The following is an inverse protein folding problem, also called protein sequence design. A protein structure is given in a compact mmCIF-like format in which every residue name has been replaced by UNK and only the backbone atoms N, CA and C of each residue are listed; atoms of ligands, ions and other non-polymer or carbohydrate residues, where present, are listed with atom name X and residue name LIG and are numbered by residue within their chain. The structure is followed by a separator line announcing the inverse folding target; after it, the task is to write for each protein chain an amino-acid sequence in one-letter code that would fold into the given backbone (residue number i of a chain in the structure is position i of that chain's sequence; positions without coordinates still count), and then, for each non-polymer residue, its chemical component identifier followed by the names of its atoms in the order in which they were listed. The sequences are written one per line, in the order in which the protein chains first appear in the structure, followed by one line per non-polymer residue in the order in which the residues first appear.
data_IF_958192481878
#
_entry.id   IF_958192481878
#
_cell.length_a   1.000
_cell.length_b   1.000
_cell.length_c   1.000
_cell.angle_alpha   90.00
_cell.angle_beta   90.00
_cell.angle_gamma   90.00
#
_symmetry.space_group_name_H-M   'P 1'
#
loop_
_entity.id
_entity.type
_entity.pdbx_description
1 polymer ?
#
# COMPACT_ATOMS: atom_id res chain seq x y z
N UNK A 1 39.72 9.03 -3.15
CA UNK A 1 38.32 8.34 -2.48
C UNK A 1 37.33 9.39 -2.37
N UNK A 2 36.48 10.44 -2.76
CA UNK A 2 35.81 11.70 -2.15
C UNK A 2 34.84 10.72 -1.23
N UNK A 3 34.66 10.80 0.00
CA UNK A 3 33.99 10.13 1.28
C UNK A 3 32.55 10.40 0.70
N UNK A 4 31.76 10.01 0.70
CA UNK A 4 29.95 9.96 0.56
C UNK A 4 29.65 10.79 1.67
N UNK A 5 29.71 11.69 1.55
CA UNK A 5 29.11 12.73 2.56
C UNK A 5 27.71 12.02 3.15
N UNK A 6 27.85 12.13 4.25
CA UNK A 6 26.20 11.31 4.47
C UNK A 6 25.31 12.81 5.05
N UNK A 7 24.11 12.74 4.02
CA UNK A 7 23.20 13.69 4.38
C UNK A 7 22.60 14.00 5.81
N UNK A 8 23.15 14.49 6.19
CA UNK A 8 21.99 14.43 7.87
C UNK A 8 20.94 15.75 7.89
N UNK A 9 19.89 15.42 8.20
CA UNK A 9 18.93 16.55 7.76
C UNK A 9 18.98 18.01 9.24
N UNK A 10 19.11 18.79 8.66
CA UNK A 10 18.81 19.96 9.85
C UNK A 10 17.75 21.02 9.26
N UNK A 11 16.97 21.52 10.21
CA UNK A 11 16.15 22.47 9.37
C UNK A 11 16.58 23.67 8.48
N UNK A 12 17.67 24.44 9.51
CA UNK A 12 18.17 25.24 8.25
C UNK A 12 19.17 24.70 7.53
N UNK A 13 19.41 23.74 6.48
CA UNK A 13 20.29 23.22 5.89
C UNK A 13 19.06 22.41 4.59
N UNK A 14 18.08 22.33 5.09
CA UNK A 14 17.13 21.37 4.12
C UNK A 14 15.82 22.55 3.88
N UNK A 15 15.49 22.65 1.84
CA UNK A 15 14.57 22.46 1.89
C UNK A 15 13.37 21.69 1.44
N UNK A 16 12.06 22.02 1.40
CA UNK A 16 11.17 20.90 1.13
C UNK A 16 10.63 21.56 -0.41
N UNK A 17 10.94 20.29 -1.02
CA UNK A 17 10.15 20.51 -2.69
C UNK A 17 9.25 19.44 -3.06
N UNK A 18 7.88 20.06 -3.18
CA UNK A 18 6.77 19.62 -3.44
C UNK A 18 6.23 19.62 -5.10
N UNK A 19 6.32 17.87 -5.95
CA UNK A 19 6.90 18.32 -7.40
C UNK A 19 4.82 18.12 -7.58
N UNK A 20 4.35 18.89 -8.29
CA UNK A 20 3.48 18.24 -9.44
C UNK A 20 1.87 17.49 -8.51
N UNK A 21 2.02 17.91 -7.39
CA UNK A 21 0.60 17.32 -6.57
C UNK A 21 -0.20 17.86 -7.38
N UNK A 22 -1.23 17.60 -8.36
CA UNK A 22 -1.74 18.65 -9.48
C UNK A 22 -3.36 17.07 -9.58
N UNK A 23 -4.38 18.35 -9.37
CA UNK A 23 -6.33 17.54 -9.79
C UNK A 23 -6.24 16.41 -10.79
N UNK A 24 -5.59 16.60 -11.57
CA UNK A 24 -5.99 15.58 -12.30
C UNK A 24 -5.06 13.99 -12.56
N UNK A 25 -3.86 13.97 -11.39
CA UNK A 25 -3.48 13.08 -11.27
C UNK A 25 -4.36 12.19 -10.29
N UNK A 26 -5.57 12.63 -9.10
CA UNK A 26 -6.28 11.74 -8.30
C UNK A 26 -6.41 10.90 -9.03
N UNK A 27 -7.06 10.08 -9.91
CA UNK A 27 -7.92 9.11 -10.38
C UNK A 27 -6.63 7.98 -10.90
N UNK A 28 -5.39 8.06 -11.08
CA UNK A 28 -4.39 7.23 -12.20
C UNK A 28 -3.40 7.32 -11.20
N UNK A 29 -3.16 8.02 -9.99
CA UNK A 29 -1.88 7.76 -9.36
C UNK A 29 -2.43 6.21 -7.96
N UNK A 30 -1.46 5.69 -8.00
CA UNK A 30 -1.47 4.90 -6.67
C UNK A 30 -1.56 5.23 -5.39
N UNK A 31 -2.49 5.11 -4.33
CA UNK A 31 -2.41 5.57 -3.05
C UNK A 31 -2.09 7.15 -3.16
N UNK A 32 -2.89 7.86 -3.76
CA UNK A 32 -2.90 9.85 -4.07
C UNK A 32 -3.25 10.06 -2.06
N UNK A 33 -4.23 9.55 -2.20
CA UNK A 33 -4.60 10.63 -1.25
C UNK A 33 -3.66 10.30 -0.01
N UNK A 34 -3.38 9.39 0.70
CA UNK A 34 -2.04 9.04 1.59
C UNK A 34 -0.93 9.56 1.42
N UNK A 35 -0.40 9.89 -0.48
CA UNK A 35 0.65 10.85 -0.91
C UNK A 35 0.54 11.92 -0.56
N UNK A 36 -0.65 12.65 -0.88
CA UNK A 36 -1.45 14.00 -0.17
C UNK A 36 -1.25 14.46 1.52
N UNK A 37 -1.92 13.14 2.25
CA UNK A 37 -1.86 13.40 3.42
C UNK A 37 -0.56 13.25 3.93
N UNK A 38 0.51 12.59 3.54
CA UNK A 38 1.97 12.47 3.82
C UNK A 38 2.57 13.76 3.22
N UNK A 39 2.22 14.69 2.14
CA UNK A 39 2.92 15.51 1.57
C UNK A 39 2.49 17.01 2.44
N UNK A 40 0.89 16.62 3.20
CA UNK A 40 0.65 18.04 3.83
C UNK A 40 1.37 17.75 5.33
N UNK A 41 1.43 16.59 5.57
CA UNK A 41 2.48 16.82 7.06
C UNK A 41 3.86 16.98 6.87
N UNK A 42 4.27 16.93 5.64
CA UNK A 42 5.79 17.65 5.37
C UNK A 42 5.83 19.26 5.48
N UNK A 43 4.48 19.83 4.58
CA UNK A 43 4.37 20.91 4.76
C UNK A 43 4.28 22.20 5.87
N UNK A 44 3.12 21.35 6.72
CA UNK A 44 3.17 22.14 8.27
C UNK A 44 4.50 21.29 9.20
N UNK A 45 5.23 20.43 8.98
CA UNK A 45 6.52 20.78 9.66
C UNK A 45 7.36 21.51 8.69
N UNK A 46 7.65 21.72 7.33
CA UNK A 46 8.34 22.41 6.94
C UNK A 46 7.55 24.16 7.39
N UNK A 47 6.38 24.59 7.53
CA UNK A 47 6.15 25.95 8.26
C UNK A 47 6.77 25.49 9.78
N UNK A 48 6.27 24.63 10.26
CA UNK A 48 6.69 24.75 11.50
C UNK A 48 8.69 25.24 12.24
N UNK A 49 9.21 24.54 11.02
CA UNK A 49 10.33 24.33 10.81
C UNK A 49 11.27 25.67 10.62
N UNK A 50 10.52 26.32 9.84
CA UNK A 50 10.52 27.70 9.11
C UNK A 50 11.78 27.41 7.94
N UNK A 51 11.48 26.21 8.13
CA UNK A 51 11.94 25.84 5.99
C UNK A 51 11.22 26.32 5.13
N UNK A 52 12.34 26.91 3.49
CA UNK A 52 11.86 27.07 2.60
C UNK A 52 11.10 26.24 1.79
N UNK A 53 10.34 26.35 1.02
CA UNK A 53 9.49 25.37 0.88
C UNK A 53 9.23 26.09 -1.25
N UNK A 54 9.49 24.91 -2.00
CA UNK A 54 9.42 25.08 -3.36
C UNK A 54 8.29 24.27 -3.84
N UNK A 55 7.04 24.57 -4.67
CA UNK A 55 5.97 24.19 -5.27
C UNK A 55 6.09 24.19 -6.64
N UNK A 56 6.10 23.17 -7.54
CA UNK A 56 5.90 23.44 -8.98
C UNK A 56 4.13 22.78 -9.44
N UNK A 57 4.39 23.22 -10.91
CA UNK A 57 3.29 22.35 -11.46
C UNK A 57 3.14 22.02 -12.69
N UNK A 58 3.13 20.84 -13.43
CA UNK A 58 3.28 20.56 -14.41
C UNK A 58 2.02 20.64 -15.07
N UNK A 59 2.45 21.61 -16.73
CA UNK A 59 1.00 22.49 -17.64
C UNK A 59 0.19 22.45 -16.69
N UNK A 60 -0.39 23.28 -15.90
CA UNK A 60 -1.79 23.49 -15.05
C UNK A 60 -2.97 23.45 -15.97
N UNK A 61 -2.51 24.34 -17.04
CA UNK A 61 -3.55 24.29 -17.86
C UNK A 61 -4.36 23.07 -18.23
N UNK A 62 -3.50 22.11 -18.62
CA UNK A 62 -3.96 20.43 -18.58
C UNK A 62 -4.13 19.55 -17.80
N UNK A 63 -3.39 19.41 -16.86
CA UNK A 63 -3.42 18.87 -15.67
C UNK A 63 -3.99 19.35 -14.02
N UNK A 64 -4.31 20.53 -14.55
CA UNK A 64 -5.27 21.19 -13.31
C UNK A 64 -4.14 21.76 -12.19
N UNK A 65 -4.91 22.64 -11.25
CA UNK A 65 -4.10 22.89 -9.74
C UNK A 65 -3.09 22.33 -9.38
N UNK A 66 -2.46 22.24 -8.35
CA UNK A 66 -2.39 21.53 -7.11
C UNK A 66 -3.10 21.54 -6.01
N UNK A 67 -3.33 20.17 -5.67
CA UNK A 67 -4.43 19.73 -5.46
C UNK A 67 -5.25 21.05 -3.36
N UNK A 68 -6.22 21.09 -3.31
CA UNK A 68 -6.41 21.80 -2.12
C UNK A 68 -6.31 21.53 -1.27
N UNK A 69 -6.12 20.10 -0.50
CA UNK A 69 -5.91 19.55 0.62
C UNK A 69 -4.79 20.21 1.18
N UNK A 70 -3.24 20.03 0.26
CA UNK A 70 -2.63 20.46 0.48
C UNK A 70 -2.05 22.46 1.04
N UNK A 71 -3.48 23.17 1.25
CA UNK A 71 -3.49 24.21 1.88
C UNK A 71 -1.99 25.27 1.51
N UNK A 72 -1.17 25.15 0.04
CA UNK A 72 -0.41 25.84 -0.15
C UNK A 72 -0.70 27.52 -0.21
N UNK A 73 -1.78 27.79 -0.58
CA UNK A 73 -2.26 29.20 -0.67
C UNK A 73 -1.89 29.50 1.09
N UNK A 74 -2.40 28.96 2.10
CA UNK A 74 -2.40 29.33 3.18
C UNK A 74 -1.25 29.56 4.08
N UNK A 75 0.04 28.78 3.11
CA UNK A 75 1.00 28.89 3.43
C UNK A 75 2.38 30.17 2.55
N UNK A 76 1.34 31.08 1.64
CA UNK A 76 1.82 31.77 0.79
C UNK A 76 2.80 31.32 0.14
N UNK A 77 2.81 29.79 -0.28
CA UNK A 77 3.77 29.22 -1.40
C UNK A 77 3.08 29.22 -3.10
N UNK A 78 3.65 30.27 -3.52
CA UNK A 78 3.10 30.09 -5.09
C UNK A 78 3.78 29.33 -6.32
N UNK A 79 2.87 28.31 -6.65
CA UNK A 79 3.14 26.99 -7.44
C UNK A 79 4.61 28.12 -8.37
N UNK A 80 5.60 27.36 -8.99
CA UNK A 80 6.27 27.60 -10.38
C UNK A 80 5.57 26.42 -11.34
N UNK A 81 5.02 27.00 -12.28
CA UNK A 81 4.36 26.22 -13.52
C UNK A 81 5.83 26.04 -14.45
N UNK A 82 5.66 24.62 -15.16
CA UNK A 82 6.24 24.03 -15.84
C UNK A 82 6.40 23.24 -16.68
N UNK A 83 7.08 22.99 -18.26
CA UNK A 83 6.52 22.01 -19.38
C UNK A 83 8.26 20.67 -19.14
N UNK A 84 9.08 21.25 -18.26
CA UNK A 84 9.89 19.84 -17.77
C UNK A 84 9.93 19.21 -16.71
N UNK A 85 10.10 18.18 -16.72
CA UNK A 85 9.80 17.25 -15.95
C UNK A 85 10.66 17.47 -14.27
N UNK A 86 11.74 17.96 -14.50
CA UNK A 86 12.50 18.44 -13.67
C UNK A 86 12.16 19.73 -12.98
N UNK A 87 12.16 20.26 -11.57
CA UNK A 87 11.72 20.97 -10.88
C UNK A 87 13.29 22.13 -10.81
N UNK A 88 14.61 21.74 -11.79
CA UNK A 88 15.57 22.09 -11.18
C UNK A 88 15.39 23.33 -12.46
N UNK A 89 14.57 24.27 -12.17
CA UNK A 89 14.89 25.38 -13.21
C UNK A 89 14.98 26.39 -12.62
N UNK A 90 16.32 27.22 -13.48
CA UNK A 90 17.08 28.37 -12.86
C UNK A 90 16.41 29.21 -12.05
N UNK A 91 14.70 29.58 -12.31
CA UNK A 91 14.20 30.64 -11.52
C UNK A 91 14.43 30.37 -10.40
N UNK A 92 13.61 28.37 -9.72
CA UNK A 92 13.77 27.94 -8.55
C UNK A 92 15.54 27.81 -7.90
N UNK A 93 15.89 26.77 -8.74
CA UNK A 93 17.69 27.40 -8.13
C UNK A 93 18.20 28.21 -7.47
N UNK A 94 18.09 29.51 -8.64
CA UNK A 94 18.67 30.38 -8.31
C UNK A 94 17.94 31.56 -6.69
N UNK A 95 17.16 31.96 -7.02
CA UNK A 95 16.19 32.24 -6.13
C UNK A 95 16.61 31.64 -4.40
N UNK A 96 16.22 30.01 -4.35
CA UNK A 96 16.91 28.96 -3.31
C UNK A 96 18.13 29.41 -2.89
N UNK A 97 19.22 29.03 -3.37
CA UNK A 97 20.41 29.82 -3.43
C UNK A 97 20.43 31.20 -2.91
N UNK A 98 20.30 32.12 -3.38
CA UNK A 98 20.32 33.70 -3.32
C UNK A 98 19.36 33.85 -1.55
N UNK A 99 18.24 33.49 -1.54
CA UNK A 99 17.77 33.10 -0.20
C UNK A 99 18.27 32.67 0.91
N UNK A 100 18.50 31.58 0.92
CA UNK A 100 18.62 30.34 1.37
C UNK A 100 20.29 30.13 1.20
N UNK A 101 21.04 30.38 0.92
CA UNK A 101 22.60 29.89 0.99
C UNK A 101 23.38 28.65 2.20
N UNK A 102 22.67 28.37 2.78
CA UNK A 102 22.82 27.59 3.78
C UNK A 102 22.28 26.18 3.34
N UNK A 103 21.29 26.15 2.49
CA UNK A 103 20.69 24.84 2.06
C UNK A 103 21.31 24.17 1.04
N UNK A 104 21.94 22.82 1.02
CA UNK A 104 22.39 22.23 0.82
C UNK A 104 21.88 20.30 0.65
N UNK A 105 20.54 20.46 1.43
CA UNK A 105 19.77 18.98 1.19
C UNK A 105 18.29 19.77 0.84
N UNK A 106 18.09 18.52 -0.02
CA UNK A 106 16.85 18.73 -0.07
C UNK A 106 15.72 18.32 0.25
N UNK A 107 14.50 17.73 0.66
CA UNK A 107 13.55 16.74 0.98
C UNK A 107 12.20 17.09 -0.24
N UNK A 108 12.26 15.78 -1.15
CA UNK A 108 11.69 15.70 -2.37
C UNK A 108 10.64 14.89 -1.80
N UNK A 109 9.15 15.26 -2.48
CA UNK A 109 7.93 14.73 -2.19
C UNK A 109 7.07 15.13 -3.38
N UNK A 110 6.25 14.60 -3.65
CA UNK A 110 5.39 14.29 -4.72
C UNK A 110 5.18 13.14 -5.97
N UNK A 111 4.64 13.55 -6.90
CA UNK A 111 4.26 13.03 -8.17
C UNK A 111 5.12 13.30 -10.04
N UNK A 112 5.47 12.42 -10.43
CA UNK A 112 5.53 11.07 -10.44
C UNK A 112 7.02 10.58 -10.39
N UNK A 113 6.88 9.47 -9.76
CA UNK A 113 8.16 8.92 -8.48
C UNK A 113 9.17 8.18 -9.87
N UNK A 114 8.93 7.95 -11.18
CA UNK A 114 10.00 8.19 -11.78
C UNK A 114 9.64 8.95 -12.90
N UNK A 115 9.33 9.61 -13.30
CA UNK A 115 9.20 11.02 -14.27
C UNK A 115 9.77 12.09 -12.96
N UNK A 116 9.28 13.13 -12.92
CA UNK A 116 9.38 14.13 -12.47
C UNK A 116 10.37 14.54 -10.71
N UNK A 117 10.04 13.68 -9.97
CA UNK A 117 10.69 13.40 -9.12
C UNK A 117 12.30 12.69 -9.34
N UNK A 118 11.93 11.77 -9.92
CA UNK A 118 13.56 10.79 -10.78
C UNK A 118 14.30 12.20 -11.05
N UNK A 119 14.30 13.33 -12.16
CA UNK A 119 14.90 13.59 -13.30
C UNK A 119 14.66 14.87 -11.80
N UNK A 120 14.19 15.57 -10.82
CA UNK A 120 14.55 16.54 -10.28
C UNK A 120 15.64 15.96 -9.34
N UNK A 121 15.59 14.74 -8.68
CA UNK A 121 16.79 14.20 -7.98
C UNK A 121 17.92 14.27 -8.26
N UNK A 122 18.04 13.64 -9.93
CA UNK A 122 19.48 13.69 -10.48
C UNK A 122 20.00 14.81 -11.10
N UNK A 123 18.97 15.93 -10.91
CA UNK A 123 19.52 17.55 -11.40
C UNK A 123 20.28 17.67 -10.09
N UNK A 124 19.28 17.53 -9.23
CA UNK A 124 19.65 18.22 -7.57
C UNK A 124 21.55 17.81 -7.51
N UNK A 125 21.47 16.30 -7.38
CA UNK A 125 22.63 15.63 -7.29
C UNK A 125 23.73 16.11 -7.78
N UNK A 126 23.65 16.26 -9.37
CA UNK A 126 24.27 16.75 -10.39
C UNK A 126 25.19 18.36 -9.36
N UNK A 127 23.95 19.23 -9.02
CA UNK A 127 24.45 20.40 -8.36
C UNK A 127 24.85 20.17 -6.98
N UNK A 128 24.85 18.65 -6.62
CA UNK A 128 25.95 18.77 -5.59
C UNK A 128 24.73 19.35 -4.38
N UNK A 129 23.72 18.71 -4.59
CA UNK A 129 23.12 18.76 -3.80
C UNK A 129 22.27 17.29 -2.99
N UNK A 130 22.29 16.92 -1.49
CA UNK A 130 21.79 16.04 -0.52
C UNK A 130 20.23 15.59 -1.18
N UNK A 131 20.30 14.86 -1.37
CA UNK A 131 18.72 14.50 -1.49
C UNK A 131 18.00 13.40 -0.81
N UNK A 132 16.79 13.43 -0.09
CA UNK A 132 16.24 13.11 0.44
C UNK A 132 14.66 12.67 -0.36
N UNK A 133 14.65 11.45 -0.84
CA UNK A 133 12.98 11.31 -1.49
C UNK A 133 12.22 10.45 -0.19
N UNK A 134 10.77 11.36 -0.15
CA UNK A 134 10.36 10.36 0.95
C UNK A 134 9.37 9.89 0.53
N UNK A 135 9.09 8.32 0.39
CA UNK A 135 9.06 7.09 -0.15
C UNK A 135 7.07 6.71 0.05
N UNK A 136 6.67 7.37 0.73
CA UNK A 136 5.57 7.34 1.55
C UNK A 136 4.85 8.78 1.15
N UNK A 137 5.28 9.88 0.81
CA UNK A 137 5.32 10.59 0.06
C UNK A 137 5.13 11.25 -1.48
N UNK A 138 5.87 10.02 -1.95
CA UNK A 138 5.97 10.12 -3.41
C UNK A 138 5.45 8.71 -4.23
N UNK A 139 4.27 8.70 -5.30
CA UNK A 139 3.94 7.52 -6.17
C UNK A 139 4.08 7.30 -7.71
N UNK A 140 3.24 6.78 -8.19
CA UNK A 140 3.39 7.03 -9.90
C UNK A 140 2.30 5.73 -10.07
N UNK A 141 1.15 6.48 -11.40
CA UNK A 141 0.35 5.31 -11.86
C UNK A 141 0.43 3.61 -11.78
N UNK A 142 1.84 3.06 -12.20
CA UNK A 142 2.36 1.84 -12.10
C UNK A 142 3.13 1.70 -10.84
N UNK A 143 3.04 0.98 -9.90
CA UNK A 143 3.41 -0.23 -9.26
C UNK A 143 4.98 -0.38 -9.23
N UNK A 144 5.00 -0.95 -10.57
CA UNK A 144 6.27 -1.16 -11.34
C UNK A 144 7.00 0.25 -11.11
N UNK A 145 6.75 0.88 -12.30
CA UNK A 145 7.85 2.36 -12.45
C UNK A 145 7.59 3.34 -11.20
N UNK A 146 6.91 3.18 -9.82
CA UNK A 146 7.02 3.26 -8.31
C UNK A 146 8.78 2.84 -7.78
N UNK A 147 8.39 1.51 -7.95
CA UNK A 147 9.60 0.43 -7.65
C UNK A 147 10.63 0.53 -8.04
N UNK A 148 10.73 0.89 -9.54
CA UNK A 148 12.13 0.70 -10.27
C UNK A 148 12.80 1.89 -10.18
N UNK A 149 11.92 3.27 -9.95
CA UNK A 149 12.25 4.65 -9.47
C UNK A 149 12.99 4.57 -8.41
N UNK A 150 12.16 3.97 -7.64
CA UNK A 150 13.24 4.32 -5.90
C UNK A 150 14.11 3.43 -6.30
N UNK A 151 14.44 2.18 -7.11
CA UNK A 151 15.71 1.43 -6.83
C UNK A 151 16.97 2.10 -7.61
N UNK A 152 16.15 3.03 -8.75
CA UNK A 152 17.52 3.87 -9.09
C UNK A 152 17.59 5.14 -8.81
N UNK A 153 16.74 5.69 -7.60
CA UNK A 153 17.34 6.74 -6.89
C UNK A 153 18.40 6.66 -6.01
N UNK A 154 17.89 5.21 -5.27
CA UNK A 154 18.60 4.62 -4.14
C UNK A 154 20.07 4.90 -5.03
N UNK A 155 20.46 4.08 -5.98
CA UNK A 155 21.56 3.60 -6.69
C UNK A 155 22.43 4.71 -7.05
N UNK A 156 21.36 6.10 -7.34
CA UNK A 156 22.18 7.16 -7.95
C UNK A 156 22.73 8.22 -7.05
N UNK A 157 22.01 7.79 -5.22
CA UNK A 157 22.88 8.59 -4.75
C UNK A 157 22.02 9.19 -3.08
N UNK A 158 20.65 8.94 -3.77
CA UNK A 158 19.20 9.60 -3.13
C UNK A 158 19.30 8.96 -2.02
N UNK A 159 19.10 9.53 -1.23
CA UNK A 159 18.82 8.57 0.66
C UNK A 159 17.05 8.42 0.28
N UNK A 160 16.48 7.45 0.71
CA UNK A 160 14.89 7.11 0.52
C UNK A 160 14.99 7.38 1.99
N UNK A 161 14.14 8.35 2.35
CA UNK A 161 13.69 8.52 3.77
C UNK A 161 12.19 7.75 3.89
N UNK A 162 11.11 7.44 4.93
CA UNK A 162 9.56 8.04 5.27
C UNK A 162 9.51 9.72 6.02
N UNK A 163 8.03 9.92 5.83
CA UNK A 163 7.66 11.12 6.71
C UNK A 163 7.85 10.88 7.71
N UNK A 164 7.56 10.08 8.64
CA UNK A 164 8.17 9.84 9.84
C UNK A 164 9.36 9.78 10.28
N UNK A 165 10.32 9.37 9.56
CA UNK A 165 11.63 9.30 9.13
C UNK A 165 12.61 10.63 9.53
N UNK A 166 11.69 11.41 8.22
CA UNK A 166 12.28 12.66 7.99
C UNK A 166 11.47 13.51 9.19
N UNK A 167 10.71 13.46 9.89
CA UNK A 167 10.18 14.39 10.62
C UNK A 167 11.23 14.42 12.15
N UNK A 168 11.22 13.07 12.70
CA UNK A 168 12.29 12.83 13.67
C UNK A 168 13.89 12.81 13.47
N UNK A 169 14.40 12.92 11.93
CA UNK A 169 15.19 13.56 11.94
C UNK A 169 15.63 14.77 11.64
N UNK A 170 15.16 15.81 11.65
CA UNK A 170 14.87 17.13 11.55
C UNK A 170 14.44 17.44 13.27
N UNK A 171 14.01 16.82 13.81
CA UNK A 171 13.86 17.38 15.20
C UNK A 171 14.99 16.43 16.38
N UNK A 172 15.96 15.55 15.77
CA UNK A 172 17.19 14.82 16.70
C UNK A 172 17.01 14.93 18.00
N UNK A 173 16.06 15.63 18.68
CA UNK A 173 16.20 14.83 19.88
C UNK A 173 15.05 15.18 20.56
N UNK A 174 14.14 14.32 21.22
CA UNK A 174 13.02 14.72 21.96
C UNK A 174 12.85 15.88 22.66
N UNK A 175 13.81 16.32 23.36
CA UNK A 175 14.34 17.86 24.12
C UNK A 175 14.39 18.86 23.00
N UNK A 176 13.78 18.49 21.84
CA UNK A 176 13.94 20.02 20.81
C UNK A 176 12.57 20.83 21.39
N UNK A 177 12.46 22.08 20.91
CA UNK A 177 11.79 22.73 21.72
C UNK A 177 10.01 22.60 21.22
N UNK A 178 10.50 22.93 19.54
CA UNK A 178 8.75 22.00 18.93
C UNK A 178 8.31 20.41 19.09
N UNK A 179 9.41 19.73 19.63
CA UNK A 179 9.24 18.30 19.48
C UNK A 179 7.69 17.75 19.95
N UNK A 180 6.84 18.22 20.72
CA UNK A 180 5.57 17.88 20.79
C UNK A 180 4.93 18.56 19.87
N UNK A 181 4.68 19.81 19.16
CA UNK A 181 4.14 19.89 17.93
C UNK A 181 4.69 18.57 16.88
N UNK A 182 5.69 18.64 16.50
CA UNK A 182 6.14 17.48 15.48
C UNK A 182 5.87 16.18 15.67
N UNK A 183 5.66 15.66 16.91
CA UNK A 183 5.23 14.37 17.50
C UNK A 183 3.52 14.36 17.53
N UNK A 184 2.97 15.24 17.72
CA UNK A 184 1.55 15.46 17.26
C UNK A 184 1.30 15.26 15.74
N UNK A 185 1.69 15.90 14.63
CA UNK A 185 1.73 15.59 13.42
C UNK A 185 2.57 13.91 13.13
N UNK A 186 3.21 13.49 13.75
CA UNK A 186 3.59 11.66 13.29
C UNK A 186 2.09 11.18 13.97
N UNK A 187 1.72 11.62 14.87
CA UNK A 187 0.55 10.78 15.22
C UNK A 187 -0.44 11.13 14.68
N UNK A 188 -1.02 11.75 13.80
CA UNK A 188 -2.32 11.59 12.73
C UNK A 188 -2.09 11.37 12.19
N UNK A 189 -3.20 10.25 12.39
CA UNK A 189 -3.42 8.84 10.98
C UNK A 189 -4.91 9.66 10.23
N UNK A 190 -4.60 9.35 8.66
CA UNK A 190 -5.54 9.20 8.03
C UNK A 190 -7.13 9.30 8.34
N UNK A 191 -7.66 8.04 9.44
CA UNK A 191 -8.88 8.14 9.58
C UNK A 191 -8.65 8.87 10.38
N UNK A 192 -8.09 9.60 11.09
CA UNK A 192 -8.65 10.60 12.16
C UNK A 192 -8.78 12.10 11.55
N UNK A 193 -8.61 12.23 10.17
CA UNK A 193 -9.03 13.10 8.99
C UNK A 193 -10.45 12.54 8.59
N UNK A 194 -10.51 11.09 8.13
CA UNK A 194 -11.84 11.54 7.54
C UNK A 194 -12.85 11.71 8.57
N UNK A 195 -12.72 11.33 10.12
CA UNK A 195 -13.84 12.00 10.75
C UNK A 195 -13.91 13.37 10.88
N UNK A 196 -12.55 13.85 10.87
CA UNK A 196 -12.99 16.25 11.08
C UNK A 196 -13.00 16.28 9.75
N UNK A 197 -12.62 16.06 8.30
CA UNK A 197 -13.85 16.52 7.13
C UNK A 197 -15.08 16.22 7.00
N UNK A 198 -15.41 14.86 7.96
CA UNK A 198 -17.07 14.58 8.05
C UNK A 198 -17.37 15.95 9.29
N UNK A 199 -16.66 16.07 10.06
CA UNK A 199 -17.43 17.09 10.80
C UNK A 199 -17.24 18.84 9.98
N UNK A 200 -16.29 19.15 9.51
CA UNK A 200 -16.03 19.76 8.71
C UNK A 200 -17.42 20.12 7.69
N UNK A 201 -17.64 19.24 6.82
CA UNK A 201 -19.19 19.37 5.96
C UNK A 201 -20.36 19.49 6.82
N UNK A 202 -20.22 18.49 8.05
CA UNK A 202 -21.97 18.74 8.67
C UNK A 202 -21.92 20.59 9.32
N UNK A 203 -20.53 21.15 9.86
CA UNK A 203 -20.55 22.33 10.24
C UNK A 203 -20.79 23.63 9.00
N UNK A 204 -20.53 22.82 7.97
CA UNK A 204 -20.97 24.10 6.61
C UNK A 204 -21.99 24.29 6.34
N UNK A 205 -23.27 22.64 6.75
CA UNK A 205 -24.32 22.33 6.28
C UNK A 205 -25.34 23.07 7.82
N UNK A 206 -24.86 23.18 8.79
CA UNK A 206 -25.63 24.22 10.04
C UNK A 206 -25.65 25.62 9.07
N UNK A 207 -24.40 26.18 8.98
CA UNK A 207 -24.31 27.82 8.23
C UNK A 207 -25.20 27.55 7.31
N UNK A 208 -25.17 26.85 6.38
CA UNK A 208 -26.41 27.44 5.12
C UNK A 208 -27.45 26.75 5.48
N UNK A 209 -27.32 26.09 6.17
CA UNK A 209 -29.33 25.48 6.62
C UNK A 209 -29.71 26.84 7.63
N UNK A 210 -28.76 27.39 8.67
CA UNK A 210 -29.07 28.71 9.48
C UNK A 210 -29.64 29.90 8.38
N UNK A 211 -28.70 30.29 7.39
CA UNK A 211 -29.10 30.93 6.20
C UNK A 211 -30.52 30.96 5.62
N UNK A 212 -30.82 29.43 5.03
CA UNK A 212 -31.71 29.21 4.59
C UNK A 212 -33.21 29.60 5.60
N UNK A 213 -33.08 29.15 7.24
CA UNK A 213 -34.55 29.26 7.95
C UNK A 213 -34.91 30.49 7.99
N UNK A 214 -33.83 31.42 8.09
CA UNK A 214 -34.27 33.16 8.87
C UNK A 214 -34.75 33.68 6.90
N UNK A 215 -35.32 32.88 6.35
CA UNK A 215 -35.51 33.43 5.31
C UNK A 215 -37.25 33.06 4.53
N UNK A 216 -37.49 32.00 5.25
CA UNK A 216 -39.13 31.29 5.36
C UNK A 216 -39.82 31.09 6.78
N UNK A 217 -40.33 32.03 7.66
CA UNK A 217 -41.90 31.98 7.36
C UNK A 217 -41.80 33.16 9.00
N UNK A 218 -43.32 33.72 8.57
CA UNK A 218 -43.78 34.90 9.36
C UNK A 218 -44.51 34.03 10.76
N UNK A 219 -44.74 35.37 11.98
CA UNK A 219 -45.63 35.56 13.10
C UNK A 219 -45.78 34.04 13.79
N UNK A 220 -45.89 34.22 15.18
CA UNK A 220 -46.81 34.41 16.38
C UNK A 220 -45.98 34.91 17.41
N UNK A 221 -46.77 35.82 18.29
CA UNK A 221 -46.73 36.37 19.34
C UNK A 221 -46.67 36.45 20.60
N UNK A 222 -45.54 36.76 21.39
CA UNK A 222 -45.85 37.48 22.68
C UNK A 222 -46.75 36.91 23.75
N UNK A 223 -45.60 36.36 24.99
CA UNK A 223 -46.01 36.50 26.54
C UNK A 223 -44.91 36.75 27.14
N UNK A 224 -44.72 37.96 27.39
CA UNK A 224 -44.49 38.76 29.07
C UNK A 224 -43.56 37.96 30.59
N UNK A 225 -42.40 38.04 30.34
CA UNK A 225 -42.28 38.72 32.11
C UNK A 225 -41.67 37.88 33.17
N UNK A 226 -40.80 38.11 33.51
CA UNK A 226 -40.54 37.71 35.19
C UNK A 226 -38.67 37.46 35.71
N UNK A 227 -38.42 38.49 36.37
CA UNK A 227 -37.49 38.78 36.80
C UNK A 227 -36.38 37.45 37.16
N UNK A 228 -35.03 37.86 37.02
CA UNK A 228 -33.77 38.38 38.30
C UNK A 228 -33.30 36.95 39.16
N UNK A 229 -32.35 36.32 38.69
CA UNK A 229 -31.10 36.31 39.73
C UNK A 229 -31.46 36.44 41.17
N UNK A 230 -30.92 35.58 42.08
CA UNK A 230 -29.37 35.19 41.58
C UNK A 230 -29.02 33.55 42.35
N UNK A 231 -27.41 33.14 41.98
CA UNK A 231 -26.55 33.14 43.19
C UNK A 231 -26.73 31.79 44.47
N UNK A 232 -25.56 30.80 43.81
CA UNK A 232 -24.79 30.22 45.53
C UNK A 232 -24.74 29.20 45.44
N UNK A 233 -23.48 28.12 44.67
CA UNK A 233 -22.58 27.22 45.26
C UNK A 233 -22.98 26.25 46.71
N UNK A 234 -22.13 25.42 46.27
CA UNK A 234 -21.69 24.15 46.77
C UNK A 234 -22.08 23.58 48.17
N UNK A 235 -22.12 22.52 48.52
CA UNK A 235 -21.49 21.67 49.72
C UNK A 235 -21.80 20.18 48.85
N UNK A 236 -21.04 18.93 48.31
CA UNK A 236 -19.94 18.61 49.36
C UNK A 236 -20.60 17.57 50.80
N UNK A 237 -20.60 16.32 50.74
CA UNK A 237 -19.78 15.54 51.45
C UNK A 237 -20.88 15.13 52.58
N UNK A 238 -21.11 13.96 52.84
CA UNK A 238 -20.84 13.14 53.85
C UNK A 238 -21.81 11.78 54.04
N UNK A 239 -21.84 10.84 53.16
CA UNK A 239 -21.51 9.17 54.27
C UNK A 239 -22.45 9.53 55.93
N UNK A 240 -23.43 8.33 56.19
CA UNK A 240 -23.58 7.09 56.10
C UNK A 240 -24.45 6.50 56.22
N UNK A 241 -25.14 5.24 56.23
CA UNK A 241 -25.79 4.61 57.44
C UNK A 241 -27.28 5.08 58.22
N UNK A 242 -28.22 3.99 58.84
CA UNK A 242 -27.99 2.88 58.50
C UNK A 242 -30.23 2.38 58.34
N UNK A 243 -30.74 1.34 57.88
CA UNK A 243 -31.90 1.04 58.05
C UNK A 243 -33.03 1.23 57.97
N UNK A 244 -34.01 0.70 57.08
CA UNK A 244 -35.04 0.01 57.71
C UNK A 244 -36.07 0.26 57.33
N UNK A 245 -37.13 -0.05 56.14
CA UNK A 245 -38.66 -0.80 56.38
C UNK A 245 -39.47 0.31 55.37
N UNK A 246 -39.85 0.17 54.55
CA UNK A 246 -41.55 0.38 54.06
C UNK A 246 -41.93 2.04 53.16
N UNK A 247 -41.67 2.23 52.22
CA UNK A 247 -42.98 2.22 51.52
C UNK A 247 -42.70 2.88 49.85
N UNK A 248 -43.26 1.80 49.23
CA UNK A 248 -43.25 2.27 47.70
C UNK A 248 -44.64 2.59 47.54
N UNK A 249 -44.67 4.18 46.78
CA UNK A 249 -45.43 4.84 46.03
C UNK A 249 -45.22 4.10 44.52
N UNK A 250 -46.04 3.09 43.88
CA UNK A 250 -46.21 3.12 42.72
C UNK A 250 -45.60 4.07 41.33
N UNK A 251 -44.50 3.92 40.39
CA UNK A 251 -43.97 4.21 39.26
C UNK A 251 -44.71 3.62 38.09
N UNK A 252 -45.58 4.38 37.35
CA UNK A 252 -45.85 3.57 36.49
C UNK A 252 -45.48 3.31 35.22
N UNK A 253 -46.18 1.91 34.86
CA UNK A 253 -45.13 1.06 34.19
C UNK A 253 -45.22 2.10 32.64
N UNK A 254 -45.74 2.86 32.38
CA UNK A 254 -45.63 3.47 30.85
C UNK A 254 -43.89 4.11 30.43
N UNK A 255 -43.43 4.87 31.64
CA UNK A 255 -42.22 5.57 31.49
C UNK A 255 -40.84 4.54 31.27
N UNK A 256 -41.10 3.61 31.93
CA UNK A 256 -39.70 2.53 31.84
C UNK A 256 -39.82 1.74 30.85
N UNK A 257 -40.61 1.54 29.77
CA UNK A 257 -40.56 1.32 28.05
C UNK A 257 -39.84 2.20 27.18
N UNK A 258 -40.04 3.29 27.55
CA UNK A 258 -39.60 4.18 26.36
C UNK A 258 -37.71 4.16 26.53
N UNK A 259 -37.39 4.33 27.46
CA UNK A 259 -35.84 4.14 27.48
C UNK A 259 -35.01 3.26 27.30
N UNK A 260 -35.67 1.75 26.98
CA UNK A 260 -35.39 1.07 27.05
C UNK A 260 -35.20 0.37 25.31
N UNK A 261 -36.10 0.88 24.93
CA UNK A 261 -35.97 0.20 23.19
C UNK A 261 -35.38 1.14 22.55
N UNK A 262 -34.61 2.44 22.74
CA UNK A 262 -33.69 2.77 22.55
C UNK A 262 -32.24 1.89 21.86
N UNK A 263 -31.78 1.01 23.27
CA UNK A 263 -30.75 0.52 23.61
C UNK A 263 -30.43 -0.79 22.71
N UNK A 264 -31.70 -1.28 22.69
CA UNK A 264 -31.81 -3.00 21.60
C UNK A 264 -31.96 -2.38 20.22
N UNK A 265 -32.40 -1.22 19.66
CA UNK A 265 -32.19 -0.78 18.23
C UNK A 265 -30.91 -1.08 17.97
N UNK A 266 -29.45 -0.20 18.82
CA UNK A 266 -28.32 -0.04 18.60
C UNK A 266 -27.51 -1.76 18.53
N UNK A 267 -27.82 -2.03 19.55
CA UNK A 267 -27.44 -3.71 19.55
C UNK A 267 -27.58 -4.62 18.28
N UNK A 268 -28.60 -4.68 18.05
CA UNK A 268 -29.31 -5.01 16.61
C UNK A 268 -28.32 -4.72 15.46
N UNK A 269 -28.26 -3.42 15.45
CA UNK A 269 -27.44 -2.77 14.27
C UNK A 269 -25.72 -3.23 14.02
N UNK A 270 -24.97 -3.54 15.38
CA UNK A 270 -23.95 -4.02 16.02
C UNK A 270 -23.85 -5.15 15.61
N UNK A 271 -24.61 -5.95 15.98
CA UNK A 271 -24.31 -7.19 15.44
C UNK A 271 -24.81 -7.98 14.13
N UNK A 272 -26.00 -6.99 13.48
CA UNK A 272 -25.67 -7.27 11.94
C UNK A 272 -24.42 -6.24 11.34
N UNK A 273 -23.62 -5.80 11.85
CA UNK A 273 -22.54 -5.04 11.02
C UNK A 273 -21.76 -5.98 11.33
N UNK A 274 -21.66 -6.90 12.18
CA UNK A 274 -20.06 -8.03 12.75
C UNK A 274 -20.60 -8.82 12.10
N UNK A 275 -22.02 -9.43 11.58
CA UNK A 275 -22.30 -10.67 10.55
C UNK A 275 -21.65 -10.08 9.56
N UNK A 276 -21.78 -9.19 8.51
CA UNK A 276 -22.05 -8.93 7.29
C UNK A 276 -20.08 -8.76 7.00
N UNK A 277 -20.03 -8.13 7.91
CA UNK A 277 -17.74 -7.78 8.23
C UNK A 277 -17.42 -9.37 8.34
N UNK A 278 -17.94 -10.20 9.20
CA UNK A 278 -17.49 -11.70 9.44
C UNK A 278 -17.76 -12.72 8.27
N UNK A 279 -18.85 -12.42 7.23
CA UNK A 279 -18.79 -13.09 6.08
C UNK A 279 -17.87 -12.60 4.93
N UNK A 280 -17.55 -11.37 4.74
CA UNK A 280 -16.53 -10.78 3.77
C UNK A 280 -15.10 -11.01 4.16
N UNK A 281 -14.66 -10.78 5.61
CA UNK A 281 -13.72 -11.47 6.06
C UNK A 281 -13.24 -13.00 5.76
N UNK A 282 -14.45 -14.00 6.06
CA UNK A 282 -14.57 -14.79 5.66
C UNK A 282 -14.44 -15.29 3.96
N UNK A 283 -15.38 -14.82 3.15
CA UNK A 283 -14.82 -14.96 1.89
C UNK A 283 -13.34 -13.98 1.30
N UNK A 284 -12.69 -13.36 2.36
CA UNK A 284 -11.67 -12.63 1.71
C UNK A 284 -10.37 -13.75 1.85
N UNK A 285 -11.08 -14.30 3.49
CA UNK A 285 -9.74 -15.37 3.86
C UNK A 285 -9.75 -16.68 3.25
N UNK A 286 -10.79 -17.41 2.95
CA UNK A 286 -10.85 -18.57 2.00
C UNK A 286 -10.06 -18.10 0.46
N UNK A 287 -10.35 -17.34 0.07
CA UNK A 287 -9.84 -16.86 -1.15
C UNK A 287 -8.38 -16.51 -1.05
N UNK A 288 -7.96 -15.89 -0.51
CA UNK A 288 -6.48 -15.77 -0.11
C UNK A 288 -5.74 -16.62 0.64
N UNK A 289 -6.15 -17.70 1.44
CA UNK A 289 -6.00 -19.00 2.35
C UNK A 289 -6.07 -20.22 1.53
N UNK A 290 -6.30 -19.80 0.16
CA UNK A 290 -6.11 -21.49 -0.56
C UNK A 290 -4.91 -22.54 -0.61
N UNK A 291 -5.39 -23.55 -0.32
CA UNK A 291 -3.99 -24.26 -0.14
C UNK A 291 -2.82 -24.25 -0.79
N UNK A 292 -3.15 -23.69 -2.41
CA UNK A 292 -2.16 -23.88 -2.98
C UNK A 292 -1.41 -22.62 -3.86
N UNK A 293 -1.52 -22.06 -3.20
CA UNK A 293 0.13 -20.57 -3.29
C UNK A 293 1.16 -21.48 -3.51
N UNK A 294 1.63 -20.40 -4.75
CA UNK A 294 3.22 -20.58 -4.79
C UNK A 294 4.11 -20.91 -3.76
N UNK A 295 3.96 -20.36 -2.61
CA UNK A 295 4.55 -21.03 -1.71
C UNK A 295 4.81 -22.21 -0.96
N UNK A 296 3.77 -22.59 -0.89
CA UNK A 296 3.03 -23.89 0.07
C UNK A 296 3.60 -24.94 -1.04
N UNK A 297 3.74 -24.31 -2.26
CA UNK A 297 4.12 -25.37 -3.66
C UNK A 297 5.20 -25.38 -3.71
N UNK A 298 6.02 -24.14 -3.49
CA UNK A 298 7.68 -24.50 -3.27
C UNK A 298 8.05 -25.37 -2.65
N UNK A 299 7.55 -25.35 -1.41
CA UNK A 299 7.98 -25.70 -0.02
C UNK A 299 7.80 -27.55 -0.30
N UNK A 300 6.37 -27.95 -0.43
CA UNK A 300 6.20 -29.01 -0.63
C UNK A 300 7.25 -29.82 -2.17
N UNK A 301 7.33 -29.30 -2.79
CA UNK A 301 7.86 -29.65 -4.17
C UNK A 301 9.60 -30.08 -3.19
N UNK A 302 10.02 -28.81 -2.70
CA UNK A 302 11.45 -28.87 -2.17
C UNK A 302 11.48 -30.19 -1.22
N UNK A 303 10.67 -29.92 -0.18
CA UNK A 303 10.54 -31.09 0.78
C UNK A 303 10.88 -32.58 0.39
N UNK A 304 9.56 -33.12 -0.82
CA UNK A 304 9.98 -34.05 -1.81
C UNK A 304 11.16 -34.26 -2.22
N UNK A 305 11.87 -33.68 -2.75
CA UNK A 305 13.15 -33.39 -3.41
C UNK A 305 14.19 -33.84 -2.37
N UNK A 306 14.40 -33.41 -1.24
CA UNK A 306 15.03 -33.24 -0.31
C UNK A 306 15.08 -35.19 0.39
N UNK A 307 13.85 -35.64 0.10
CA UNK A 307 13.20 -36.35 1.15
C UNK A 307 13.67 -38.48 0.08
N UNK A 308 14.25 -37.48 -1.02
CA UNK A 308 14.34 -38.39 -2.60
C UNK A 308 15.69 -39.02 -2.21
N UNK A 309 16.20 -40.00 -2.14
CA UNK A 309 17.64 -40.77 -1.76
C UNK A 309 18.57 -40.13 -3.19
N UNK A 310 17.66 -40.57 -4.35
CA UNK A 310 18.56 -40.55 -5.71
C UNK A 310 19.04 -38.71 -6.32
N UNK A 311 18.20 -38.10 -5.23
CA UNK A 311 18.43 -36.05 -4.89
C UNK A 311 19.17 -35.75 -4.44
N UNK A 312 19.18 -36.83 -2.79
CA UNK A 312 20.81 -36.83 -2.24
C UNK A 312 21.81 -37.06 -2.59
N UNK A 313 22.12 -38.47 -2.91
CA UNK A 313 23.37 -39.21 -3.77
C UNK A 313 23.82 -38.23 -4.91
N UNK A 314 23.10 -37.71 -5.55
CA UNK A 314 23.45 -36.64 -6.73
C UNK A 314 23.94 -35.45 -6.21
N UNK A 315 22.86 -34.62 -5.41
CA UNK A 315 23.70 -33.37 -4.37
C UNK A 315 24.69 -32.88 -3.39
N UNK A 316 24.61 -34.19 -2.84
CA UNK A 316 25.52 -34.48 -1.43
C UNK A 316 24.57 -33.58 -0.49
N UNK A 317 24.85 -34.17 0.58
CA UNK A 317 24.43 -33.12 1.14
C UNK A 317 24.91 -32.03 2.69
N UNK A 318 24.99 -31.15 2.93
CA UNK A 318 23.46 -30.42 2.44
C UNK A 318 23.26 -29.79 1.72
N UNK A 319 21.27 -29.88 1.34
CA UNK A 319 21.08 -29.15 0.44
C UNK A 319 20.56 -27.98 0.60
N UNK A 320 20.32 -27.20 0.16
CA UNK A 320 19.84 -25.94 0.22
C UNK A 320 18.77 -25.46 -1.49
N UNK A 321 17.70 -25.36 -1.37
CA UNK A 321 16.99 -24.51 -2.25
C UNK A 321 16.76 -23.08 -2.61
N UNK A 322 16.26 -22.85 -3.59
CA UNK A 322 16.56 -21.53 -3.80
C UNK A 322 16.15 -21.03 -5.45
N UNK A 323 15.36 -19.96 -5.54
CA UNK A 323 14.47 -19.37 -6.46
C UNK A 323 15.58 -18.76 -7.34
N UNK A 324 15.32 -18.23 -8.45
CA UNK A 324 15.88 -17.40 -9.59
C UNK A 324 16.91 -16.39 -8.97
N UNK A 325 18.26 -16.64 -9.50
CA UNK A 325 18.98 -15.47 -9.30
C UNK A 325 18.87 -14.45 -10.12
N UNK A 326 18.72 -13.33 -9.32
CA UNK A 326 18.47 -12.23 -10.48
C UNK A 326 19.82 -11.74 -10.47
N UNK A 327 19.99 -10.46 -11.39
CA UNK A 327 21.45 -9.63 -11.53
C UNK A 327 21.82 -9.36 -10.64
N UNK A 328 21.36 -9.22 -9.30
CA UNK A 328 22.02 -9.10 -8.17
C UNK A 328 21.96 -10.27 -6.86
N UNK A 329 22.11 -11.23 -7.63
CA UNK A 329 22.57 -12.47 -7.18
C UNK A 329 21.50 -12.80 -5.52
N UNK A 330 20.47 -12.29 -5.86
CA UNK A 330 19.84 -12.55 -4.76
C UNK A 330 18.73 -13.76 -5.15
N UNK A 331 18.63 -14.84 -4.43
CA UNK A 331 17.95 -15.99 -5.10
C UNK A 331 16.85 -16.53 -4.12
N UNK A 332 16.15 -15.36 -4.31
CA UNK A 332 14.67 -15.39 -3.02
C UNK A 332 12.94 -15.38 -3.94
N UNK A 333 13.13 -15.37 -5.54
CA UNK A 333 12.06 -15.53 -6.13
C UNK A 333 11.70 -16.65 -7.11
N UNK A 334 10.83 -17.42 -6.65
CA UNK A 334 10.56 -18.61 -7.28
C UNK A 334 9.75 -18.52 -8.76
N UNK A 335 10.63 -18.85 -9.62
CA UNK A 335 10.09 -18.75 -11.33
C UNK A 335 8.37 -19.73 -11.11
N UNK A 336 7.38 -18.89 -11.11
CA UNK A 336 6.05 -19.74 -11.41
C UNK A 336 5.19 -18.93 -12.48
N UNK A 337 4.38 -19.72 -13.38
CA UNK A 337 3.48 -19.08 -14.23
C UNK A 337 2.10 -20.02 -13.86
N UNK A 338 1.19 -19.31 -13.95
CA UNK A 338 -0.56 -19.82 -13.77
C UNK A 338 -1.00 -19.14 -15.14
N UNK A 339 -1.14 -20.65 -15.85
CA UNK A 339 -2.09 -20.39 -16.97
C UNK A 339 -3.34 -21.92 -17.21
N UNK A 340 -4.38 -21.10 -18.42
CA UNK A 340 -5.31 -21.88 -18.21
C UNK A 340 -5.35 -22.48 -19.64
N UNK A 341 -5.81 -23.90 -19.91
CA UNK A 341 -5.39 -25.09 -20.86
C UNK A 341 -6.45 -25.74 -20.70
N UNK A 342 -7.75 -25.88 -21.91
CA UNK A 342 -8.51 -27.19 -22.13
C UNK A 342 -9.46 -26.78 -20.94
N UNK A 343 -9.64 -25.56 -20.60
CA UNK A 343 -10.66 -25.00 -19.08
C UNK A 343 -10.41 -25.94 -17.48
N UNK A 344 -8.89 -26.40 -17.46
CA UNK A 344 -8.08 -26.36 -16.53
C UNK A 344 -7.16 -25.33 -16.06
N UNK A 345 -6.89 -25.01 -14.52
CA UNK A 345 -5.59 -24.04 -14.67
C UNK A 345 -4.59 -25.02 -14.22
N UNK A 346 -3.27 -24.21 -14.47
CA UNK A 346 -1.87 -24.75 -14.57
C UNK A 346 -1.36 -24.15 -13.82
N UNK A 347 -0.45 -24.24 -12.56
CA UNK A 347 1.09 -24.34 -12.60
C UNK A 347 2.20 -24.60 -12.08
N UNK A 348 2.67 -23.45 -13.08
CA UNK A 348 4.31 -24.21 -13.76
C UNK A 348 5.48 -23.27 -12.86
N UNK A 349 6.33 -24.44 -12.26
CA UNK A 349 7.16 -23.50 -11.35
C UNK A 349 9.02 -24.25 -11.24
N UNK A 350 9.55 -23.48 -11.64
CA UNK A 350 11.11 -23.44 -11.77
C UNK A 350 11.43 -23.21 -10.32
N UNK A 351 12.72 -24.28 -10.01
CA UNK A 351 13.64 -23.56 -8.83
C UNK A 351 15.11 -24.51 -8.79
N UNK A 352 15.79 -23.89 -7.72
CA UNK A 352 17.14 -24.74 -7.83
C UNK A 352 17.55 -24.92 -6.87
N UNK A 353 18.42 -26.10 -6.77
CA UNK A 353 19.11 -27.23 -5.92
C UNK A 353 20.37 -26.90 -5.95
N UNK A 354 21.46 -26.98 -4.64
CA UNK A 354 22.40 -26.67 -4.55
C UNK A 354 23.23 -27.64 -3.25
N UNK A 355 23.17 -28.93 -3.50
CA UNK A 355 24.44 -29.56 -2.83
C UNK A 355 25.74 -29.39 -2.71
N UNK A 356 26.52 -30.22 -1.43
CA UNK A 356 28.10 -30.07 -1.09
C UNK A 356 28.47 -30.52 -2.40
N UNK A 357 27.99 -31.39 -3.69
CA UNK A 357 28.89 -32.37 -5.24
C UNK A 357 28.29 -31.42 -6.18
N UNK A 358 26.98 -31.18 -6.23
CA UNK A 358 26.40 -30.50 -7.63
C UNK A 358 25.30 -29.47 -6.90
N UNK A 359 24.93 -28.94 -8.32
CA UNK A 359 23.27 -27.93 -8.46
C UNK A 359 22.69 -29.13 -9.03
N UNK A 360 21.28 -28.39 -9.44
CA UNK A 360 20.14 -29.01 -10.14
C UNK A 360 19.18 -27.96 -9.97
N UNK A 361 18.50 -27.81 -11.47
CA UNK A 361 17.32 -27.65 -11.42
C UNK A 361 16.02 -28.44 -11.56
N UNK A 362 14.96 -27.81 -10.52
CA UNK A 362 14.00 -28.62 -10.82
C UNK A 362 13.01 -27.74 -11.17
N UNK A 363 12.36 -28.96 -12.06
CA UNK A 363 11.07 -28.72 -12.90
C UNK A 363 9.54 -29.03 -12.34
N UNK A 364 8.46 -28.33 -11.94
CA UNK A 364 7.28 -28.81 -12.04
C UNK A 364 6.22 -28.25 -12.61
N UNK A 365 4.82 -28.90 -12.96
CA UNK A 365 3.88 -28.51 -13.40
C UNK A 365 3.13 -29.35 -12.80
N UNK A 366 1.92 -28.33 -12.32
CA UNK A 366 0.61 -29.11 -11.33
C UNK A 366 -0.36 -28.78 -12.38
N UNK A 367 -1.64 -29.62 -12.45
CA UNK A 367 -2.91 -29.73 -12.93
C UNK A 367 -3.84 -29.38 -11.75
N UNK A 368 -5.12 -28.25 -12.03
CA UNK A 368 -6.10 -28.23 -11.11
C UNK A 368 -6.93 -29.53 -11.86
N UNK A 369 -7.35 -30.93 -10.81
CA UNK A 369 -8.49 -31.47 -10.74
C UNK A 369 -10.11 -30.87 -10.62
N UNK A 370 -10.44 -31.13 -12.35
CA UNK A 370 -12.08 -30.14 -11.93
C UNK A 370 -12.74 -31.20 -10.74
N UNK A 371 -12.74 -32.31 -10.50
CA UNK A 371 -13.47 -32.87 -9.29
C UNK A 371 -13.19 -32.66 -8.26
N UNK A 372 -12.24 -31.99 -7.92
CA UNK A 372 -11.46 -31.94 -6.64
C UNK A 372 -11.16 -30.83 -6.08
N UNK A 373 -11.34 -29.51 -6.88
CA UNK A 373 -10.48 -28.53 -6.88
C UNK A 373 -9.22 -28.08 -6.35
N UNK A 374 -8.43 -29.52 -6.46
CA UNK A 374 -6.83 -29.68 -5.80
C UNK A 374 -5.95 -29.69 -6.94
N UNK A 375 -4.76 -29.06 -6.57
CA UNK A 375 -3.79 -29.15 -8.14
C UNK A 375 -2.78 -30.68 -7.61
N UNK A 376 -2.68 -31.16 -8.53
CA UNK A 376 -2.16 -32.45 -8.74
C UNK A 376 -0.86 -32.08 -9.64
N UNK A 377 0.21 -33.31 -9.48
CA UNK A 377 1.36 -32.38 -9.76
C UNK A 377 1.45 -33.79 -11.45
N UNK A 378 1.74 -33.09 -12.60
CA UNK A 378 1.31 -33.43 -13.61
C UNK A 378 2.91 -33.85 -13.99
N UNK A 379 3.86 -32.83 -13.75
CA UNK A 379 5.21 -34.06 -13.46
C UNK A 379 5.96 -33.04 -12.32
N UNK A 380 7.23 -33.83 -11.87
CA UNK A 380 8.00 -33.31 -11.03
C UNK A 380 9.48 -33.83 -10.84
N UNK A 381 10.36 -32.95 -11.65
CA UNK A 381 11.70 -33.64 -11.95
C UNK A 381 12.86 -33.10 -11.79
N UNK A 382 13.84 -33.47 -11.32
CA UNK A 382 15.19 -32.81 -11.16
C UNK A 382 16.36 -33.52 -11.92
N UNK A 383 16.49 -31.89 -12.64
CA UNK A 383 17.70 -32.22 -13.74
C UNK A 383 19.41 -31.49 -12.90
N UNK A 384 20.33 -32.56 -13.36
CA UNK A 384 21.42 -31.51 -12.62
C UNK A 384 22.07 -30.68 -13.86
N UNK A 385 22.67 -29.96 -12.89
CA UNK A 385 23.44 -28.84 -13.95
C UNK A 385 25.44 -29.70 -14.45
N UNK A 386 25.48 -30.69 -14.40
CA UNK A 386 26.63 -32.17 -14.21
C UNK A 386 26.56 -31.71 -15.82
N UNK A 387 27.86 -32.21 -16.17
CA UNK A 387 28.20 -32.04 -17.97
C UNK A 387 27.12 -33.02 -18.13
N UNK A 388 27.25 -33.97 -17.84
CA UNK A 388 25.97 -35.76 -17.72
C UNK A 388 24.63 -35.25 -17.77
N UNK A 389 24.03 -33.92 -17.38
CA UNK A 389 22.90 -33.70 -17.10
C UNK A 389 21.41 -34.54 -16.96
N UNK A 390 21.47 -35.45 -15.74
CA UNK A 390 21.28 -36.49 -15.31
C UNK A 390 20.15 -35.68 -14.96
N UNK A 391 18.55 -36.68 -15.22
CA UNK A 391 17.26 -36.08 -14.70
C UNK A 391 16.81 -37.51 -13.99
N UNK A 392 16.10 -37.09 -12.66
CA UNK A 392 15.52 -37.40 -11.64
C UNK A 392 13.97 -36.94 -11.38
N UNK A 393 13.37 -38.49 -12.10
CA UNK A 393 11.98 -38.41 -12.05
C UNK A 393 11.55 -38.66 -10.94
N UNK A 394 11.05 -37.62 -9.60
CA UNK A 394 10.01 -37.87 -8.71
C UNK A 394 8.59 -38.21 -8.84
N UNK A 395 7.87 -37.35 -9.64
CA UNK A 395 6.29 -37.44 -10.34
C UNK A 395 6.76 -37.42 -11.46
N UNK A 396 5.83 -38.17 -12.74
CA UNK A 396 5.16 -38.19 -13.81
C UNK A 396 3.65 -38.69 -14.04
N UNK A 397 3.07 -37.98 -13.77
CA UNK A 397 1.27 -38.42 -14.34
C UNK A 397 1.27 -37.83 -15.35
N UNK A 398 2.07 -37.54 -16.57
CA UNK A 398 1.77 -37.00 -17.87
C UNK A 398 0.96 -37.99 -19.07
N UNK A 399 0.98 -39.04 -18.40
CA UNK A 399 0.19 -40.48 -19.30
C UNK A 399 -1.22 -40.30 -18.65
N UNK A 400 -1.58 -40.08 -17.69
CA UNK A 400 -2.96 -40.07 -17.16
C UNK A 400 -3.99 -39.15 -17.40
N UNK A 401 -4.03 -38.17 -17.92
CA UNK A 401 -4.33 -36.77 -18.45
C UNK A 401 -5.03 -37.11 -19.74
N UNK A 402 -4.16 -37.86 -20.41
CA UNK A 402 -5.19 -38.02 -22.16
C UNK A 402 -6.69 -38.76 -22.31
N UNK A 403 -6.74 -39.50 -21.34
CA UNK A 403 -7.55 -41.03 -21.26
C UNK A 403 -8.90 -40.25 -20.40
N UNK A 404 -9.67 -39.05 -19.99
CA UNK A 404 -10.72 -38.70 -19.36
C UNK A 404 -11.69 -37.83 -20.66
N UNK A 405 -11.14 -38.07 -22.15
CA UNK A 405 -12.10 -37.80 -23.37
C UNK A 405 -12.45 -39.39 -23.70
N UNK A 406 -13.00 -40.26 -23.76
CA UNK A 406 -13.00 -40.94 -24.77
C UNK A 406 -14.82 -41.78 -24.48
N UNK A 407 -15.63 -41.62 -24.82
CA UNK A 407 -16.81 -42.31 -25.23
C UNK A 407 -16.38 -44.19 -25.82
N UNK A 408 -17.25 -45.08 -25.40
CA UNK A 408 -16.99 -47.00 -25.45
C UNK A 408 -16.39 -46.86 -26.96
N UNK A 409 -16.09 -48.50 -26.94
CA UNK A 409 -15.88 -48.55 -27.92
C UNK A 409 -17.12 -49.36 -28.93
N UNK A 410 -17.52 -48.66 -29.56
CA UNK A 410 -18.85 -48.98 -30.57
C UNK A 410 -18.80 -48.04 -31.47
N UNK A 411 -17.95 -49.20 -33.09
CA UNK A 411 -18.21 -49.24 -34.26
C UNK A 411 -16.82 -48.39 -35.19
N UNK A 412 -16.80 -49.78 -35.69
CA UNK A 412 -15.65 -50.27 -36.58
C UNK A 412 -16.57 -49.98 -37.84
N UNK A 413 -15.20 -48.59 -38.20
CA UNK A 413 -16.14 -47.99 -39.72
C UNK A 413 -14.66 -47.75 -40.74
N UNK A 414 -14.18 -48.38 -41.32
CA UNK A 414 -13.31 -48.15 -42.41
C UNK A 414 -12.35 -47.22 -42.81
N UNK A 415 -11.38 -46.77 -42.53
CA UNK A 415 -10.53 -45.78 -43.49
C UNK A 415 -10.29 -46.80 -44.64
N UNK A 416 -10.36 -45.69 -45.61
CA UNK A 416 -10.13 -46.09 -47.42
C UNK A 416 -8.16 -46.13 -47.24
N UNK A 417 -7.61 -46.65 -48.40
CA UNK A 417 -6.37 -46.86 -48.55
C UNK A 417 -5.76 -45.26 -48.86
N UNK A 418 -4.70 -45.08 -48.80
CA UNK A 418 -3.63 -43.56 -49.31
C UNK A 418 -3.38 -43.70 -50.89
N UNK A 419 -4.04 -42.70 -51.36
CA UNK A 419 -3.82 -41.98 -52.92
C UNK A 419 -2.28 -41.62 -52.73
N UNK A 420 -1.13 -42.06 -53.15
CA UNK A 420 0.18 -41.81 -54.05
C UNK A 420 1.31 -42.31 -53.77
N UNK A 421 2.14 -42.64 -55.03
CA UNK A 421 3.46 -43.42 -54.99
C UNK A 421 4.38 -42.43 -54.85
N UNK A 422 5.56 -43.15 -54.29
CA UNK A 422 6.75 -42.40 -54.21
C UNK A 422 7.74 -42.58 -55.80
N UNK A 423 7.73 -42.11 -56.09
CA UNK A 423 9.14 -42.19 -57.32
C UNK A 423 10.09 -41.58 -56.90
N UNK A 424 10.99 -42.27 -57.27
CA UNK A 424 12.72 -41.62 -57.40
C UNK A 424 13.39 -40.76 -56.63
N UNK A 425 14.06 -41.46 -55.99
CA UNK A 425 16.00 -41.48 -55.77
C UNK A 425 16.46 -42.78 -56.67
N UNK A 426 17.35 -41.65 -57.65
CA UNK A 426 19.02 -42.37 -57.83
C UNK A 426 19.64 -41.85 -56.97
#
# INVERSE_FOLDING_TARGET
MSGRLVTRLSSVRCSLFLCDMQEKFRTNIQYFNEVVFNSSRLLKVAKLLDMPVVCTEQYPKGLGPTVPELGIQEYGIVPVEKTQFSMVLPQITDNLLKNHEQVNTIILCGIETHACIHETALDLLEKGFGVHVVVDACSSRSMLDRKYAFKRLKAAGVTLNTCEGVVLSLAKDSKHPKFRELQKLIWESMSGIANCARLGVLLRSEAILRQYLTRYSPCVTHLHTGSKTPLGQKQKALSEHVDGGDNVPSMTVKEKVKETTKTVGYSGIVLAGLGVTSIILYYVFRELFSSDSPNSVYTAALDRCLRDPKVADLLGEPIKGFGEETRRGRRTHVSHLLYEKDGANYLRMKFYLKGSRNQATVNLEMVENKQTGHFEYRYLFVQTEDMARRVVILEDNRGKTDYTSSPSPTELGSLPAPLFPLEGLK
#
